data_IF_327666761773
#
_entry.id   IF_327666761773
#
_cell.length_a   1.000
_cell.length_b   1.000
_cell.length_c   1.000
_cell.angle_alpha   90.00
_cell.angle_beta   90.00
_cell.angle_gamma   90.00
#
_symmetry.space_group_name_H-M   'P 1'
#
loop_
_entity.id
_entity.type
_entity.pdbx_description
1 polymer ?
#
# COMPACT_ATOMS: atom_id res chain seq x y z
N UNK A 1 -18.33 -12.58 27.87
CA UNK A 1 -17.10 -12.71 26.82
C UNK A 1 -17.23 -12.04 26.19
N UNK A 2 -15.45 -10.93 26.15
CA UNK A 2 -15.21 -9.40 25.62
C UNK A 2 -14.71 -10.46 24.10
N UNK A 3 -15.30 -9.24 22.83
CA UNK A 3 -14.53 -9.28 21.89
C UNK A 3 -13.72 -8.65 21.40
N UNK A 4 -12.12 -9.53 21.13
CA UNK A 4 -10.99 -8.23 20.51
C UNK A 4 -11.57 -8.22 19.66
N UNK A 5 -11.70 -7.08 18.97
CA UNK A 5 -11.30 -6.88 17.66
C UNK A 5 -9.99 -6.07 17.03
N UNK A 6 -9.65 -6.94 16.67
CA UNK A 6 -8.30 -6.00 16.01
C UNK A 6 -8.65 -4.87 14.80
N UNK A 7 -9.05 -3.96 15.19
CA UNK A 7 -9.47 -3.32 14.23
C UNK A 7 -7.96 -3.03 12.60
N UNK A 8 -8.41 -4.03 12.11
CA UNK A 8 -7.41 -3.98 10.76
C UNK A 8 -7.30 -1.98 10.05
N UNK A 9 -6.29 -1.25 10.27
CA UNK A 9 -6.06 -0.46 9.67
C UNK A 9 -6.40 -0.87 8.22
N UNK A 10 -6.52 0.51 7.74
CA UNK A 10 -5.83 0.34 5.82
C UNK A 10 -4.52 1.57 5.20
N UNK A 11 -3.91 1.43 4.38
CA UNK A 11 -3.64 2.54 3.90
C UNK A 11 -3.76 3.24 2.30
N UNK A 12 -4.05 4.00 1.70
CA UNK A 12 -5.11 4.51 0.42
C UNK A 12 -3.84 5.50 0.18
N UNK A 13 -3.57 5.47 -0.99
CA UNK A 13 -2.41 6.39 -1.67
C UNK A 13 -2.72 6.45 -3.62
N UNK A 14 -2.65 7.42 -4.36
CA UNK A 14 -1.97 7.17 -6.09
C UNK A 14 -1.08 7.13 -6.02
N UNK A 15 -0.59 6.64 -6.95
CA UNK A 15 0.70 5.87 -7.88
C UNK A 15 0.27 6.46 -9.00
N UNK A 16 1.33 7.34 -9.27
CA UNK A 16 1.80 8.64 -10.51
C UNK A 16 3.10 8.31 -10.75
N UNK A 17 3.20 8.55 -12.50
CA UNK A 17 4.32 8.94 -12.88
C UNK A 17 5.21 10.25 -12.60
N UNK A 18 6.21 10.03 -12.97
CA UNK A 18 7.14 11.63 -12.89
C UNK A 18 6.33 12.58 -14.03
N UNK A 19 5.85 12.88 -14.86
CA UNK A 19 4.87 13.50 -15.32
C UNK A 19 3.64 13.60 -14.52
N UNK A 20 3.35 13.13 -13.31
CA UNK A 20 2.17 13.29 -12.68
C UNK A 20 0.56 12.66 -13.02
N UNK A 21 0.82 11.53 -13.87
CA UNK A 21 0.34 10.80 -14.69
C UNK A 21 -0.64 9.76 -13.79
N UNK A 22 -1.91 9.00 -13.40
CA UNK A 22 -1.80 8.30 -12.69
C UNK A 22 -1.38 7.03 -13.25
N UNK A 23 -0.86 5.74 -12.39
CA UNK A 23 -0.55 4.75 -13.05
C UNK A 23 -1.33 3.32 -12.74
N UNK A 24 -2.07 2.67 -13.73
CA UNK A 24 -3.06 2.03 -13.41
C UNK A 24 -2.39 0.17 -13.34
N UNK A 25 -2.56 -0.31 -12.59
CA UNK A 25 -2.53 -2.08 -12.52
C UNK A 25 -0.92 -1.65 -11.73
N UNK A 26 -0.63 -1.10 -11.47
CA UNK A 26 0.82 -1.16 -10.34
C UNK A 26 0.58 -2.03 -9.72
N UNK A 27 1.63 -2.99 -9.08
CA UNK A 27 1.39 -3.98 -7.87
C UNK A 27 1.97 -3.13 -6.52
N UNK A 28 1.33 -3.39 -5.58
CA UNK A 28 1.28 -2.52 -4.51
C UNK A 28 1.73 -3.55 -2.93
N UNK A 29 2.68 -4.12 -2.66
CA UNK A 29 3.22 -5.26 -1.98
C UNK A 29 3.71 -5.21 -0.88
N UNK A 30 3.06 -5.58 0.41
CA UNK A 30 3.77 -5.63 1.29
C UNK A 30 4.64 -6.37 2.12
N UNK A 31 6.04 -6.55 2.14
CA UNK A 31 6.87 -7.39 2.42
C UNK A 31 6.70 -7.99 4.07
N UNK A 32 6.00 -7.03 4.87
CA UNK A 32 6.06 -7.39 6.40
C UNK A 32 4.92 -7.84 6.54
N UNK A 33 3.76 -7.49 5.77
CA UNK A 33 2.30 -8.40 6.17
C UNK A 33 2.31 -9.56 5.00
N UNK A 34 2.82 -9.28 4.18
CA UNK A 34 2.16 -10.53 3.33
C UNK A 34 1.34 -10.52 2.48
N UNK A 35 0.82 -9.52 2.08
CA UNK A 35 -0.02 -8.80 1.57
C UNK A 35 0.02 -7.54 0.31
N UNK A 36 -0.75 -7.79 -0.72
CA UNK A 36 -1.00 -7.39 -1.66
C UNK A 36 -1.91 -6.30 -2.32
N UNK A 37 -1.94 -5.24 -3.31
CA UNK A 37 -2.91 -4.50 -3.72
C UNK A 37 -2.30 -3.91 -5.03
N UNK A 38 -3.67 -3.76 -6.31
CA UNK A 38 -3.44 -3.22 -7.36
C UNK A 38 -3.91 -1.78 -7.57
N UNK A 39 -3.15 -0.81 -8.05
CA UNK A 39 -3.64 0.44 -8.53
C UNK A 39 -5.06 0.33 -9.33
N UNK A 40 -6.21 1.23 -9.03
CA UNK A 40 -6.84 1.60 -10.23
C UNK A 40 -6.63 2.42 -11.59
N UNK A 41 -7.88 2.56 -12.11
CA UNK A 41 -7.41 3.16 -13.27
C UNK A 41 -7.17 4.79 -13.51
N UNK A 42 -7.84 5.65 -11.91
CA UNK A 42 -7.30 6.59 -11.91
C UNK A 42 -6.20 6.82 -10.47
N UNK A 43 -4.92 5.32 -10.48
CA UNK A 43 -3.95 5.26 -9.66
C UNK A 43 -4.55 5.50 -8.29
N UNK A 44 -5.56 4.96 -8.05
CA UNK A 44 -5.66 4.90 -6.53
C UNK A 44 -5.30 3.57 -6.16
N UNK A 45 -4.66 3.57 -5.14
CA UNK A 45 -4.49 1.99 -4.06
C UNK A 45 -5.40 1.85 -2.78
N UNK A 46 -5.89 0.55 -2.52
CA UNK A 46 -6.06 0.30 -0.83
C UNK A 46 -5.85 -0.73 -0.50
N UNK A 47 -4.73 -0.98 0.36
CA UNK A 47 -4.43 -1.82 1.21
C UNK A 47 -5.27 -1.94 2.46
N UNK A 48 -5.58 -2.67 2.67
CA UNK A 48 -6.32 -3.54 3.78
C UNK A 48 -5.79 -4.11 4.59
N UNK A 49 -6.54 -4.43 6.01
CA UNK A 49 -5.56 -5.75 6.62
C UNK A 49 -4.51 -5.35 6.92
N UNK A 50 -4.03 -3.65 7.52
CA UNK A 50 -3.01 -3.15 7.71
C UNK A 50 -2.68 -3.16 9.70
N UNK A 51 -2.03 -4.46 10.38
CA UNK A 51 -2.21 -4.67 11.36
C UNK A 51 -0.90 -4.15 12.66
N UNK A 52 -0.48 -3.20 11.39
CA UNK A 52 1.23 -3.08 12.33
C UNK A 52 1.82 -1.87 11.58
N UNK A 53 2.02 -0.98 12.68
CA UNK A 53 2.83 0.21 12.95
C UNK A 53 3.47 0.51 12.06
N UNK A 54 4.45 -0.49 11.25
CA UNK A 54 5.75 0.26 10.47
C UNK A 54 5.66 -1.33 9.05
N UNK A 55 5.67 -0.88 7.98
CA UNK A 55 4.96 -1.48 6.87
C UNK A 55 6.85 -1.08 5.48
N UNK A 56 6.90 -1.86 5.25
CA UNK A 56 7.92 -1.74 3.94
C UNK A 56 6.69 -2.01 2.33
N UNK A 57 6.83 -1.39 1.97
CA UNK A 57 5.75 -1.73 0.78
C UNK A 57 6.86 -1.55 -0.75
N UNK A 58 6.27 -2.19 -1.55
CA UNK A 58 7.09 -2.47 -2.80
C UNK A 58 6.58 -2.01 -3.79
N UNK A 59 6.38 -0.83 -4.25
CA UNK A 59 5.47 -0.53 -5.86
C UNK A 59 6.43 -0.78 -6.96
N UNK A 60 5.91 -1.83 -8.12
CA UNK A 60 6.38 -2.18 -9.36
C UNK A 60 5.41 -2.61 -10.09
N UNK A 61 6.19 -2.43 -11.60
CA UNK A 61 4.94 -1.74 -12.51
C UNK A 61 5.66 -2.60 -14.04
N UNK A 62 5.19 -2.63 -15.04
CA UNK A 62 6.25 -3.18 -15.85
C UNK A 62 6.86 -1.79 -16.81
N UNK A 63 8.32 -1.65 -16.75
CA UNK A 63 8.09 -0.87 -18.02
C UNK A 63 8.99 0.63 -16.68
N UNK A 64 8.43 0.51 -15.54
CA UNK A 64 8.88 1.51 -14.59
C UNK A 64 9.66 0.51 -13.58
N UNK A 65 10.39 1.62 -13.34
CA UNK A 65 11.55 1.29 -11.68
C UNK A 65 10.76 0.86 -10.64
N UNK A 66 11.17 -0.46 -9.75
CA UNK A 66 10.93 -0.44 -8.60
C UNK A 66 10.98 0.52 -7.73
N UNK A 67 10.33 0.68 -6.67
CA UNK A 67 10.09 1.80 -5.37
C UNK A 67 10.49 0.78 -4.06
N UNK A 68 10.61 0.79 -3.22
CA UNK A 68 10.91 0.68 -1.94
C UNK A 68 10.60 1.60 -1.15
N UNK A 69 9.47 1.78 0.01
CA UNK A 69 9.05 2.52 0.79
C UNK A 69 9.04 2.31 2.28
N UNK A 70 9.14 2.58 3.49
CA UNK A 70 9.01 2.37 4.66
C UNK A 70 7.71 3.47 5.18
N UNK A 71 6.89 2.94 5.64
CA UNK A 71 5.94 3.32 6.29
C UNK A 71 5.72 3.18 7.41
N UNK A 72 5.60 4.74 8.83
CA UNK A 72 5.72 4.42 9.95
C UNK A 72 4.31 5.46 10.43
N UNK A 73 3.42 4.78 11.25
CA UNK A 73 2.33 5.50 11.76
C UNK A 73 2.65 5.42 13.14
N UNK A 74 3.20 6.72 12.95
CA UNK A 74 2.87 7.51 14.42
C UNK A 74 2.05 8.31 15.23
N UNK A 75 1.39 7.53 16.04
CA UNK A 75 0.41 7.68 16.83
C UNK A 75 -0.78 6.67 16.64
N UNK A 76 -1.02 6.40 18.00
CA UNK A 76 -1.80 5.58 18.32
C UNK A 76 -1.94 6.09 20.23
#
# INVERSE_FOLDING_TARGET
>A
MSLLWAQDGYITGVIVSEDQTPIHGANIFSETLDIGTISQVDGRFTLSKVSQNKLSLTISMIGFKEVKNTIIMDGL
#
